data_IF_756432892359
#
_entry.id   IF_756432892359
#
_cell.length_a   1.000
_cell.length_b   1.000
_cell.length_c   1.000
_cell.angle_alpha   90.00
_cell.angle_beta   90.00
_cell.angle_gamma   90.00
#
_symmetry.space_group_name_H-M   'P 1'
#
loop_
_entity.id
_entity.type
_entity.pdbx_description
1 polymer ?
#
# COMPACT_ATOMS: atom_id res chain seq x y z
N UNK A 1 -1.58 -9.93 9.19
CA UNK A 1 -2.14 -9.77 8.02
C UNK A 1 -3.34 -10.43 7.20
N UNK A 2 -4.59 -9.66 6.98
CA UNK A 2 -5.68 -10.42 6.37
C UNK A 2 -5.32 -9.55 5.19
N UNK A 3 -5.73 -11.21 3.61
CA UNK A 3 -6.64 -11.03 2.50
C UNK A 3 -7.56 -11.12 2.21
N UNK A 4 -8.44 -9.58 2.07
CA UNK A 4 -9.83 -9.77 1.62
C UNK A 4 -9.98 -9.40 -0.10
N UNK A 5 -11.19 -9.39 -0.03
CA UNK A 5 -11.50 -9.41 -1.48
C UNK A 5 -12.54 -7.76 -1.31
N UNK A 6 -12.13 -6.69 -2.14
CA UNK A 6 -12.52 -5.50 -2.31
C UNK A 6 -13.99 -5.64 -2.68
N UNK A 7 -15.52 -5.26 -1.62
CA UNK A 7 -16.76 -5.43 -2.61
C UNK A 7 -16.47 -4.27 -4.15
N UNK A 8 -17.63 -4.34 -4.63
CA UNK A 8 -17.90 -3.94 -5.95
C UNK A 8 -18.55 -2.97 -5.58
N UNK A 9 -19.46 -2.38 -4.51
CA UNK A 9 -19.88 -1.55 -3.81
C UNK A 9 -18.67 0.03 -3.36
N UNK A 10 -17.53 -0.69 -3.21
CA UNK A 10 -16.54 0.30 -2.83
C UNK A 10 -16.30 1.12 -3.57
N UNK A 11 -16.41 2.67 -2.75
CA UNK A 11 -16.18 4.03 -3.54
C UNK A 11 -14.40 4.63 -4.46
N UNK A 12 -13.88 2.87 -5.00
CA UNK A 12 -12.48 3.21 -5.31
C UNK A 12 -12.43 3.73 -7.02
N UNK A 13 -11.66 4.62 -7.02
CA UNK A 13 -11.55 4.84 -8.76
C UNK A 13 -10.77 3.87 -9.07
N UNK A 14 -11.11 2.86 -9.59
CA UNK A 14 -10.46 1.70 -10.26
C UNK A 14 -9.70 1.89 -11.72
N UNK A 15 -10.57 3.19 -12.76
CA UNK A 15 -9.79 3.25 -13.47
C UNK A 15 -8.63 4.23 -13.70
N UNK A 16 -8.33 4.54 -11.78
CA UNK A 16 -6.48 5.47 -11.98
C UNK A 16 -5.72 4.32 -12.09
N UNK A 17 -4.58 4.55 -13.28
CA UNK A 17 -3.42 3.74 -13.25
C UNK A 17 -1.91 4.26 -12.48
N UNK A 18 -2.41 5.41 -11.00
CA UNK A 18 -1.40 5.88 -9.89
C UNK A 18 -1.96 5.25 -8.65
N UNK A 19 -1.32 5.28 -7.69
CA UNK A 19 -1.51 5.25 -6.00
C UNK A 19 -2.15 6.52 -5.83
N UNK A 20 -3.27 5.76 -4.76
CA UNK A 20 -4.06 7.34 -4.72
C UNK A 20 -3.70 6.84 -3.15
N UNK A 21 -3.63 7.83 -2.06
CA UNK A 21 -4.11 7.71 -0.82
C UNK A 21 -5.50 8.32 -0.58
N UNK A 22 -6.14 7.65 -0.31
CA UNK A 22 -8.10 7.96 0.23
C UNK A 22 -7.88 8.32 1.43
N UNK A 23 -8.53 9.46 1.77
CA UNK A 23 -9.11 9.52 3.76
C UNK A 23 -9.51 8.75 3.88
N UNK A 24 -9.06 8.29 5.13
CA UNK A 24 -9.63 7.46 6.29
C UNK A 24 -11.00 7.50 6.67
N UNK A 25 -11.69 8.58 5.90
CA UNK A 25 -13.14 8.37 6.15
C UNK A 25 -13.77 8.09 4.67
N UNK A 26 -13.51 8.07 3.87
CA UNK A 26 -13.47 6.77 2.62
C UNK A 26 -14.15 5.46 2.90
N UNK A 27 -15.06 4.90 3.01
CA UNK A 27 -15.31 3.69 3.53
C UNK A 27 -14.72 2.70 1.92
N UNK A 28 -13.73 1.79 2.76
CA UNK A 28 -13.64 0.61 2.11
C UNK A 28 -14.81 -0.53 2.44
N UNK A 29 -15.54 -1.10 1.92
CA UNK A 29 -16.33 -2.07 2.26
C UNK A 29 -15.93 -3.50 1.27
N UNK A 30 -15.58 -4.65 2.38
CA UNK A 30 -14.61 -5.80 2.13
C UNK A 30 -15.87 -6.81 1.62
N UNK A 31 -16.10 -7.77 1.01
CA UNK A 31 -16.96 -8.84 0.30
C UNK A 31 -16.49 -10.05 1.34
N UNK A 32 -15.07 -10.14 1.74
CA UNK A 32 -15.13 -11.08 2.77
C UNK A 32 -13.53 -11.59 2.68
N UNK A 33 -13.07 -12.14 3.51
CA UNK A 33 -11.52 -12.91 3.56
C UNK A 33 -11.44 -14.00 2.50
N UNK A 34 -10.36 -13.84 1.56
CA UNK A 34 -9.76 -14.82 1.05
C UNK A 34 -8.90 -15.74 1.25
N UNK A 35 -8.00 -15.57 2.28
CA UNK A 35 -7.13 -16.32 3.29
C UNK A 35 -7.33 -15.95 4.55
N UNK A 36 -6.43 -17.23 4.94
CA UNK A 36 -6.75 -17.27 7.34
C UNK A 36 -5.57 -15.93 7.26
N UNK A 37 -5.90 -15.46 8.71
CA UNK A 37 -4.84 -14.83 9.04
C UNK A 37 -3.47 -15.14 9.12
N UNK A 38 -2.51 -14.47 8.77
CA UNK A 38 -0.93 -15.28 8.64
C UNK A 38 -0.33 -14.08 9.82
N UNK A 39 0.64 -14.53 10.42
CA UNK A 39 1.34 -13.31 11.63
C UNK A 39 2.52 -13.80 10.29
N UNK A 40 3.62 -12.54 9.92
CA UNK A 40 4.47 -12.35 9.45
C UNK A 40 6.02 -11.80 10.54
N UNK A 41 7.25 -12.71 10.18
CA UNK A 41 7.82 -12.71 11.22
C UNK A 41 9.06 -11.69 10.26
N UNK A 42 9.45 -10.33 9.96
CA UNK A 42 10.20 -10.08 9.47
C UNK A 42 11.78 -10.12 9.01
N UNK A 43 12.11 -11.47 10.31
CA UNK A 43 13.32 -11.97 9.91
C UNK A 43 13.41 -12.64 9.08
N UNK A 44 12.06 -13.70 8.52
CA UNK A 44 12.62 -14.51 7.66
C UNK A 44 12.12 -14.09 6.41
N UNK A 45 11.68 -12.52 6.05
CA UNK A 45 11.36 -12.10 4.51
C UNK A 45 12.63 -12.40 3.81
N UNK A 46 13.80 -12.37 4.39
CA UNK A 46 15.20 -13.28 2.96
C UNK A 46 14.93 -14.41 2.49
N UNK A 47 14.41 -15.44 3.39
CA UNK A 47 14.57 -16.46 2.72
C UNK A 47 13.94 -16.71 1.58
N UNK A 48 14.83 -17.26 0.75
CA UNK A 48 14.59 -17.86 -0.46
C UNK A 48 13.88 -18.93 -1.01
N UNK A 49 12.83 -18.59 -1.56
CA UNK A 49 11.95 -19.63 -2.44
C UNK A 49 12.40 -19.80 -3.62
N UNK A 50 13.15 -21.11 -4.46
CA UNK A 50 13.11 -22.10 -4.89
C UNK A 50 12.70 -23.01 -5.70
N UNK A 51 11.68 -23.17 -6.59
CA UNK A 51 11.14 -24.22 -7.11
C UNK A 51 10.96 -24.38 -8.56
N UNK A 52 10.65 -24.92 -9.66
CA UNK A 52 10.52 -25.02 -10.95
C UNK A 52 10.04 -24.08 -11.85
N UNK A 53 9.60 -23.12 -11.00
CA UNK A 53 8.41 -22.14 -11.31
C UNK A 53 8.91 -20.72 -11.31
N UNK A 54 9.73 -21.17 -10.03
CA UNK A 54 10.37 -19.49 -9.78
C UNK A 54 11.36 -19.71 -8.64
N UNK A 55 12.06 -18.35 -8.85
CA UNK A 55 12.88 -18.29 -7.74
C UNK A 55 13.43 -16.58 -7.39
N UNK A 56 12.58 -16.59 -6.04
CA UNK A 56 12.55 -15.08 -5.19
C UNK A 56 12.56 -15.19 -3.95
N UNK A 57 13.21 -14.49 -3.22
CA UNK A 57 13.38 -14.08 -2.40
C UNK A 57 12.73 -12.19 -2.20
N UNK A 58 12.64 -12.01 -0.57
CA UNK A 58 12.12 -11.09 0.13
C UNK A 58 10.73 -10.81 -0.27
N UNK A 59 9.89 -11.78 -0.36
CA UNK A 59 8.33 -12.06 -0.63
C UNK A 59 7.56 -12.63 0.92
N UNK A 60 6.74 -11.68 0.68
CA UNK A 60 5.43 -11.94 1.91
C UNK A 60 4.24 -13.07 1.05
N UNK A 61 4.11 -14.19 1.10
CA UNK A 61 3.39 -15.24 1.04
C UNK A 61 2.32 -15.55 1.51
N UNK A 62 1.57 -15.51 0.99
CA UNK A 62 -0.10 -15.12 1.33
C UNK A 62 -0.55 -16.57 0.12
N UNK A 63 -1.10 -17.77 1.05
CA UNK A 63 -2.03 -18.69 0.35
C UNK A 63 -3.20 -18.82 0.89
N UNK A 64 -4.00 -18.35 -0.66
CA UNK A 64 -5.45 -18.14 -0.66
C UNK A 64 -6.00 -19.37 -0.17
N UNK A 65 -7.39 -18.99 -0.35
CA UNK A 65 -7.98 -20.26 0.17
C UNK A 65 -8.87 -21.25 -1.36
N UNK A 66 -8.55 -22.18 -1.45
CA UNK A 66 -8.59 -23.27 -2.51
C UNK A 66 -10.24 -22.58 -3.83
N UNK A 67 -11.21 -22.37 -2.94
CA UNK A 67 -12.49 -21.50 -3.55
C UNK A 67 -12.45 -20.58 -4.42
N UNK A 68 -11.57 -19.29 -4.40
CA UNK A 68 -10.75 -18.74 -4.61
C UNK A 68 -9.99 -19.13 -5.92
N UNK A 69 -9.25 -19.70 -6.17
CA UNK A 69 -8.45 -20.65 -7.15
C UNK A 69 -9.42 -20.90 -8.22
N UNK A 70 -10.68 -21.98 -7.56
CA UNK A 70 -11.98 -21.99 -8.44
C UNK A 70 -12.38 -21.76 -9.13
N UNK A 71 -12.73 -20.02 -8.14
CA UNK A 71 -13.49 -18.87 -8.99
C UNK A 71 -12.76 -18.61 -9.94
N UNK A 72 -11.57 -18.40 -10.16
CA UNK A 72 -10.65 -18.09 -11.05
C UNK A 72 -10.46 -18.37 -12.24
N UNK A 73 -10.08 -20.39 -12.58
CA UNK A 73 -9.74 -20.88 -13.12
C UNK A 73 -11.27 -21.68 -13.80
N UNK A 74 -12.61 -21.65 -12.99
CA UNK A 74 -13.62 -22.04 -13.59
C UNK A 74 -14.68 -21.55 -13.98
N UNK A 75 -15.29 -20.42 -12.43
CA UNK A 75 -16.40 -19.13 -12.69
C UNK A 75 -15.92 -18.20 -14.01
N UNK A 76 -14.91 -18.04 -13.68
CA UNK A 76 -14.45 -16.94 -14.40
C UNK A 76 -14.50 -16.93 -15.78
N UNK A 77 -13.79 -18.25 -16.39
CA UNK A 77 -13.61 -18.75 -17.79
C UNK A 77 -15.24 -19.38 -17.89
N UNK A 78 -15.89 -19.21 -17.77
CA UNK A 78 -17.32 -19.81 -18.43
C UNK A 78 -17.92 -18.23 -18.21
N UNK A 79 -17.15 -17.21 -17.97
CA UNK A 79 -17.74 -15.77 -18.04
C UNK A 79 -17.48 -15.08 -19.49
N UNK A 80 -17.73 -13.28 -19.25
CA UNK A 80 -16.97 -12.75 -20.75
C UNK A 80 -15.71 -12.35 -19.30
N UNK A 81 -15.53 -12.44 -18.19
CA UNK A 81 -14.56 -12.09 -17.25
C UNK A 81 -13.38 -11.74 -17.95
N UNK A 82 -12.64 -12.76 -18.42
CA UNK A 82 -11.33 -12.64 -19.12
C UNK A 82 -11.16 -11.87 -20.46
N UNK A 83 -12.52 -11.09 -20.78
CA UNK A 83 -12.86 -10.71 -22.33
C UNK A 83 -12.06 -9.12 -22.48
N UNK A 84 -11.84 -8.83 -21.35
CA UNK A 84 -10.77 -7.21 -20.93
C UNK A 84 -10.48 -6.70 -19.46
N UNK A 85 -10.16 -5.55 -19.46
CA UNK A 85 -9.46 -5.39 -18.33
C UNK A 85 -10.59 -4.67 -17.40
N UNK A 86 -11.87 -4.22 -18.22
CA UNK A 86 -12.42 -3.38 -18.19
C UNK A 86 -14.09 -4.40 -17.32
N UNK A 87 -14.22 -5.62 -18.28
CA UNK A 87 -15.12 -6.92 -17.59
C UNK A 87 -14.18 -7.44 -16.35
N UNK A 88 -13.28 -7.58 -16.15
CA UNK A 88 -12.84 -8.39 -15.48
C UNK A 88 -12.63 -7.70 -13.88
N UNK A 89 -12.63 -6.56 -13.98
CA UNK A 89 -12.94 -5.60 -12.75
C UNK A 89 -14.49 -5.81 -12.39
N UNK A 90 -15.63 -5.75 -13.36
CA UNK A 90 -16.93 -6.34 -12.58
C UNK A 90 -17.27 -7.50 -12.33
N UNK A 91 -16.49 -8.48 -12.06
CA UNK A 91 -16.10 -9.88 -11.69
C UNK A 91 -15.08 -9.82 -9.66
N UNK A 92 -14.08 -9.02 -10.36
CA UNK A 92 -13.25 -8.69 -9.35
C UNK A 92 -12.82 -7.40 -9.18
N UNK A 93 -12.78 -6.79 -7.57
CA UNK A 93 -12.88 -5.55 -7.45
C UNK A 93 -11.15 -5.45 -7.06
N UNK A 94 -10.42 -6.53 -6.70
CA UNK A 94 -9.26 -6.64 -6.12
C UNK A 94 -9.15 -7.22 -4.45
N UNK A 95 -7.85 -6.94 -4.03
CA UNK A 95 -7.52 -7.13 -2.72
C UNK A 95 -7.32 -6.29 -1.91
N UNK A 96 -7.19 -6.35 -0.80
CA UNK A 96 -7.03 -5.82 0.62
C UNK A 96 -6.39 -5.78 1.56
N UNK A 97 -5.51 -6.22 1.71
CA UNK A 97 -4.62 -6.43 3.07
C UNK A 97 -4.83 -5.66 4.21
N UNK A 98 -5.03 -6.18 4.95
CA UNK A 98 -5.38 -4.70 6.32
C UNK A 98 -4.38 -5.98 7.36
N UNK A 99 -3.76 -5.09 8.08
CA UNK A 99 -3.08 -5.36 9.26
C UNK A 99 -4.64 -5.36 10.95
N UNK A 100 -3.92 -6.35 11.44
CA UNK A 100 -4.26 -6.79 12.93
C UNK A 100 -4.12 -5.37 13.72
N UNK A 101 -5.00 -4.36 14.31
CA UNK A 101 -4.24 -3.79 14.80
C UNK A 101 -4.68 -3.78 16.14
N UNK A 102 -5.00 -5.06 16.73
CA UNK A 102 -4.89 -5.55 18.28
C UNK A 102 -3.35 -6.41 18.66
N UNK A 103 -2.41 -6.23 17.22
CA UNK A 103 -1.43 -7.30 17.37
C UNK A 103 -0.49 -5.94 17.96
N UNK A 104 0.22 -6.59 19.14
CA UNK A 104 1.54 -5.22 19.83
C UNK A 104 2.29 -5.20 19.01
N UNK A 105 2.54 -5.96 17.56
CA UNK A 105 3.75 -5.48 17.19
C UNK A 105 4.14 -4.09 16.54
N UNK A 106 4.71 -3.29 16.58
CA UNK A 106 5.23 -2.21 16.17
C UNK A 106 6.22 -2.54 14.36
N UNK A 107 5.25 -2.69 13.09
CA UNK A 107 6.20 -2.83 12.13
C UNK A 107 5.47 -2.22 11.27
N UNK A 108 6.50 -1.42 10.36
CA UNK A 108 5.98 -0.81 8.64
C UNK A 108 6.38 -1.94 8.07
N UNK A 109 5.58 -2.25 6.86
CA UNK A 109 5.91 -3.25 5.64
C UNK A 109 5.89 -2.40 4.64
N UNK A 110 6.56 -2.28 3.43
CA UNK A 110 6.08 -1.35 2.04
C UNK A 110 6.33 -2.77 1.31
N UNK A 111 5.17 -2.61 0.60
CA UNK A 111 5.17 -3.56 -0.60
C UNK A 111 5.28 -2.72 -1.55
N UNK A 112 6.55 -3.40 -2.94
CA UNK A 112 6.61 -3.17 -3.96
C UNK A 112 5.70 -3.83 -4.93
N UNK A 113 4.75 -3.00 -5.55
CA UNK A 113 3.42 -3.46 -6.45
C UNK A 113 4.28 -3.75 -7.90
N UNK A 114 5.33 -2.55 -7.99
CA UNK A 114 5.94 -2.93 -9.16
C UNK A 114 6.91 -4.03 -9.78
N UNK A 115 6.96 -4.61 -8.63
CA UNK A 115 8.21 -5.73 -8.63
C UNK A 115 7.69 -6.89 -9.09
N UNK A 116 8.46 -7.92 -10.67
CA UNK A 116 8.20 -8.85 -11.10
C UNK A 116 7.75 -10.16 -10.13
N UNK A 117 8.24 -9.64 -8.97
CA UNK A 117 7.74 -11.25 -7.72
C UNK A 117 6.30 -10.55 -6.98
N UNK A 118 5.90 -9.44 -7.53
CA UNK A 118 4.66 -9.10 -6.21
C UNK A 118 3.65 -9.34 -7.72
N UNK A 119 2.89 -10.57 -7.36
CA UNK A 119 2.32 -11.56 -8.57
C UNK A 119 0.95 -12.28 -7.72
N UNK A 120 -0.39 -12.45 -8.62
CA UNK A 120 -1.50 -13.28 -8.20
C UNK A 120 -1.19 -15.03 -8.43
N UNK A 121 -0.33 -15.58 -8.05
CA UNK A 121 0.14 -16.93 -8.72
C UNK A 121 -1.02 -18.09 -8.66
N UNK A 122 -1.69 -18.64 -9.62
CA UNK A 122 -2.99 -19.65 -9.70
C UNK A 122 -1.95 -21.27 -10.15
N UNK A 123 -1.94 -22.36 -9.34
CA UNK A 123 -1.56 -23.23 -9.30
C UNK A 123 -2.61 -24.63 -9.46
N UNK A 124 -2.29 -24.74 -10.75
CA UNK A 124 -4.13 -25.99 -10.95
C UNK A 124 -2.69 -27.02 -11.95
N UNK A 125 -3.09 -28.05 -11.76
CA UNK A 125 -3.21 -29.74 -12.28
C UNK A 125 -4.14 -29.81 -13.78
N UNK A 126 -2.86 -29.35 -14.84
CA UNK A 126 -3.73 -29.63 -16.09
C UNK A 126 -3.40 -31.26 -16.56
N UNK A 127 -3.79 -31.69 -17.53
CA UNK A 127 -3.73 -33.21 -18.24
C UNK A 127 -4.11 -32.86 -19.65
N UNK A 128 -3.18 -33.56 -20.95
CA UNK A 128 -3.54 -33.36 -21.79
C UNK A 128 -4.84 -34.55 -22.02
N UNK A 129 -5.55 -34.27 -23.37
CA UNK A 129 -6.08 -35.30 -23.56
C UNK A 129 -5.43 -36.70 -23.80
N UNK A 130 -6.06 -37.96 -23.28
CA UNK A 130 -5.58 -39.32 -23.66
C UNK A 130 -3.98 -39.23 -22.88
N UNK A 131 -3.65 -38.54 -21.74
CA UNK A 131 -2.74 -38.03 -20.87
C UNK A 131 -2.71 -39.07 -19.34
N UNK A 132 -1.98 -40.03 -18.85
CA UNK A 132 -2.58 -40.80 -17.48
C UNK A 132 -2.23 -39.83 -16.55
N UNK A 133 -0.95 -39.10 -17.01
CA UNK A 133 -0.20 -38.43 -15.84
C UNK A 133 -1.00 -36.72 -16.30
N UNK A 134 -1.00 -36.20 -14.54
CA UNK A 134 -1.02 -34.67 -14.50
C UNK A 134 -0.04 -33.77 -13.93
N UNK A 135 0.38 -32.86 -14.74
CA UNK A 135 1.30 -31.88 -14.38
C UNK A 135 1.14 -30.68 -13.47
N UNK A 136 1.87 -29.97 -13.47
CA UNK A 136 1.47 -28.93 -12.54
C UNK A 136 1.39 -27.56 -13.25
N UNK A 137 0.54 -26.89 -13.43
CA UNK A 137 0.99 -25.47 -14.15
C UNK A 137 0.35 -24.43 -13.02
N UNK A 138 1.50 -23.28 -13.60
CA UNK A 138 1.01 -22.01 -12.83
C UNK A 138 0.75 -20.81 -13.47
N UNK A 139 -0.35 -19.89 -13.70
CA UNK A 139 -0.56 -18.88 -14.41
C UNK A 139 -0.51 -17.74 -13.28
N UNK A 140 0.40 -16.77 -13.32
CA UNK A 140 0.30 -15.46 -13.38
C UNK A 140 0.05 -14.40 -13.56
N UNK A 141 -0.53 -13.65 -12.78
CA UNK A 141 -1.52 -12.20 -13.07
C UNK A 141 -0.84 -11.15 -12.12
N UNK A 142 0.04 -10.18 -12.33
CA UNK A 142 1.12 -9.29 -12.18
C UNK A 142 0.02 -8.15 -11.57
N UNK A 143 0.71 -7.71 -11.06
CA UNK A 143 0.51 -5.82 -11.03
C UNK A 143 0.76 -4.86 -12.61
N UNK A 144 -0.03 -4.16 -13.44
CA UNK A 144 0.81 -3.59 -13.99
C UNK A 144 0.29 -1.76 -13.84
N UNK A 145 1.16 -0.80 -13.18
CA UNK A 145 0.73 0.82 -13.21
C UNK A 145 -0.05 1.24 -14.15
N UNK A 146 0.27 0.56 -15.56
CA UNK A 146 -0.92 1.48 -16.36
C UNK A 146 -2.25 1.27 -16.34
N UNK A 147 -2.47 -0.09 -15.61
CA UNK A 147 -3.89 -0.52 -15.93
C UNK A 147 -4.40 -1.02 -14.22
N UNK A 148 -3.44 -0.93 -13.54
CA UNK A 148 -4.00 -1.55 -12.29
C UNK A 148 -4.09 -0.62 -11.24
N UNK A 149 -4.98 -0.29 -10.33
CA UNK A 149 -4.90 0.56 -9.11
C UNK A 149 -4.73 0.25 -8.05
N UNK A 150 -3.83 1.07 -7.45
CA UNK A 150 -3.25 0.54 -5.90
C UNK A 150 -3.89 2.09 -5.20
N UNK A 151 -4.09 1.77 -3.68
CA UNK A 151 -4.40 2.68 -2.63
C UNK A 151 -4.24 2.33 -1.22
N UNK A 152 -3.55 3.37 -0.42
CA UNK A 152 -3.52 3.03 0.68
C UNK A 152 -4.40 3.46 1.82
N UNK A 153 -4.87 3.19 2.90
CA UNK A 153 -5.28 3.60 4.05
C UNK A 153 -5.06 3.65 4.89
N UNK A 154 -4.34 4.65 5.17
CA UNK A 154 -3.06 4.74 6.38
C UNK A 154 -4.01 5.99 7.68
N UNK A 155 -4.74 5.91 8.76
CA UNK A 155 -4.57 6.56 10.21
C UNK A 155 -3.63 6.67 10.77
N UNK A 156 -3.36 7.74 11.00
CA UNK A 156 -2.52 7.79 11.91
C UNK A 156 -3.82 8.39 13.46
N UNK A 157 -2.57 7.78 14.76
CA UNK A 157 -3.52 8.28 16.02
C UNK A 157 -1.84 8.94 16.11
N UNK A 158 -2.14 10.31 16.71
CA UNK A 158 -1.10 11.38 17.53
C UNK A 158 -1.64 11.30 18.89
N UNK A 159 -2.78 11.27 19.40
CA UNK A 159 -2.69 11.31 20.88
C UNK A 159 -1.88 10.79 21.87
N UNK A 160 -1.41 11.43 23.04
CA UNK A 160 -0.11 11.28 23.51
C UNK A 160 0.91 11.49 22.81
N UNK A 161 1.30 11.92 21.67
CA UNK A 161 2.68 12.22 21.21
C UNK A 161 2.90 13.72 21.47
N UNK A 162 3.86 14.39 21.09
CA UNK A 162 4.73 15.45 21.23
C UNK A 162 3.87 16.11 20.02
N UNK A 163 3.90 15.69 18.83
CA UNK A 163 3.08 16.30 17.43
C UNK A 163 1.67 16.92 17.93
N UNK A 164 1.21 15.77 18.72
CA UNK A 164 -0.49 16.44 18.77
C UNK A 164 -0.76 17.84 19.54
N UNK A 165 0.32 18.19 19.96
CA UNK A 165 0.34 20.08 20.73
C UNK A 165 0.88 20.64 19.81
N UNK A 166 1.17 20.54 18.37
CA UNK A 166 1.62 21.54 17.45
C UNK A 166 0.66 21.25 15.93
N UNK A 167 0.43 19.95 15.84
CA UNK A 167 -0.91 20.12 14.94
C UNK A 167 -1.89 20.68 14.85
N UNK A 168 -1.81 21.97 14.33
CA UNK A 168 -2.69 22.91 14.69
C UNK A 168 -3.95 22.38 13.54
N UNK A 169 -5.28 22.62 13.97
CA UNK A 169 -6.11 22.22 13.31
C UNK A 169 -7.27 23.26 13.32
N UNK A 170 -6.89 24.59 14.37
CA UNK A 170 -7.56 25.59 13.92
C UNK A 170 -7.17 26.44 13.59
N UNK A 171 -8.69 27.28 12.53
CA UNK A 171 -8.20 28.51 11.51
C UNK A 171 -7.77 29.23 11.65
N UNK A 172 -6.96 30.02 13.10
CA UNK A 172 -6.25 31.04 13.54
C UNK A 172 -4.48 30.27 13.61
N UNK A 173 -3.77 31.15 12.80
CA UNK A 173 -2.80 31.00 12.91
C UNK A 173 -1.95 30.95 14.05
N UNK A 174 -1.39 30.34 14.40
CA UNK A 174 -0.34 30.12 15.92
C UNK A 174 1.31 29.85 15.01
N UNK A 175 1.96 30.57 15.76
CA UNK A 175 3.62 30.48 16.22
C UNK A 175 3.71 29.17 16.45
N UNK A 176 4.95 28.11 15.99
CA UNK A 176 4.60 27.12 16.58
C UNK A 176 6.68 27.23 16.63
N UNK A 177 7.39 26.57 18.03
CA UNK A 177 8.32 26.61 18.15
C UNK A 177 9.32 25.24 17.70
N UNK A 178 8.44 24.24 17.55
CA UNK A 178 8.56 22.73 16.51
C UNK A 178 7.61 22.40 15.37
N UNK A 179 8.82 22.14 14.13
CA UNK A 179 7.71 21.61 13.04
C UNK A 179 8.29 20.03 12.92
N UNK A 180 7.03 19.80 12.63
CA UNK A 180 6.74 17.94 12.27
C UNK A 180 6.26 17.98 10.91
N UNK A 181 7.02 17.50 10.08
CA UNK A 181 7.21 17.32 8.49
C UNK A 181 7.30 15.69 8.16
N UNK A 182 5.83 14.71 7.44
CA UNK A 182 5.65 13.62 7.87
C UNK A 182 5.35 13.43 6.03
N UNK A 183 5.19 12.12 5.10
CA UNK A 183 4.77 11.95 4.43
C UNK A 183 3.93 10.88 4.76
N UNK A 184 2.74 10.84 3.79
CA UNK A 184 1.72 9.81 3.57
C UNK A 184 1.12 9.16 4.94
N UNK A 185 0.15 9.45 5.43
CA UNK A 185 -0.36 10.77 5.32
C UNK A 185 0.09 11.78 6.24
N UNK A 186 0.90 12.92 5.59
CA UNK A 186 1.68 14.17 6.13
C UNK A 186 1.14 14.83 6.98
N UNK A 187 2.08 15.71 7.24
CA UNK A 187 1.98 16.94 7.92
C UNK A 187 2.94 17.91 7.29
N UNK A 188 2.72 18.77 7.18
CA UNK A 188 3.59 20.28 5.99
C UNK A 188 3.75 21.60 7.31
N UNK A 189 5.26 22.35 6.79
CA UNK A 189 5.02 23.26 7.63
C UNK A 189 4.43 24.55 6.37
N UNK A 190 3.86 25.28 6.98
CA UNK A 190 3.39 26.48 6.80
C UNK A 190 4.27 27.86 7.24
N UNK A 191 4.86 28.24 6.32
CA UNK A 191 5.89 29.74 7.08
C UNK A 191 5.50 31.10 6.31
N UNK A 192 4.91 31.90 6.94
CA UNK A 192 4.49 33.11 6.79
C UNK A 192 5.34 34.47 7.32
N UNK A 193 5.79 35.07 6.17
CA UNK A 193 6.71 36.16 6.70
C UNK A 193 6.12 37.39 6.09
N UNK A 194 5.11 38.18 6.98
CA UNK A 194 4.60 39.34 6.84
C UNK A 194 5.63 40.74 6.68
N UNK A 195 6.70 40.18 6.85
CA UNK A 195 7.55 41.64 6.37
C UNK A 195 7.99 41.58 4.90
N UNK A 196 7.68 40.63 4.05
CA UNK A 196 8.18 40.34 2.76
C UNK A 196 6.81 41.54 2.32
N UNK A 197 5.90 42.03 2.23
CA UNK A 197 4.75 42.56 2.26
C UNK A 197 5.28 44.07 2.33
N UNK A 198 6.02 44.22 2.88
CA UNK A 198 6.51 45.79 2.96
C UNK A 198 7.90 46.22 2.30
N UNK A 199 8.85 45.77 1.62
CA UNK A 199 9.65 45.47 0.94
C UNK A 199 9.35 46.27 -0.54
N UNK A 200 9.43 47.40 -0.38
CA UNK A 200 9.59 48.03 -1.76
C UNK A 200 10.63 48.01 -2.42
N UNK A 201 10.96 48.52 -4.08
CA UNK A 201 11.76 48.12 -4.56
C UNK A 201 13.35 48.31 -4.31
N UNK A 202 13.90 46.59 -4.04
CA UNK A 202 15.14 46.49 -3.24
C UNK A 202 15.46 45.08 -4.19
N UNK A 203 17.06 45.14 -4.27
CA UNK A 203 18.29 44.43 -4.64
C UNK A 203 18.04 43.51 -3.55
N UNK A 204 17.57 42.04 -3.78
CA UNK A 204 17.44 40.85 -2.64
C UNK A 204 18.89 40.12 -3.08
N UNK A 205 19.87 40.51 -2.84
CA UNK A 205 20.91 39.45 -2.83
C UNK A 205 21.16 37.97 -2.65
N UNK A 206 20.51 37.56 -1.28
CA UNK A 206 20.36 36.47 -1.05
C UNK A 206 19.04 36.56 -0.10
N UNK A 207 18.39 35.43 -0.15
CA UNK A 207 17.40 34.75 0.52
C UNK A 207 17.65 33.74 1.44
N UNK A 208 17.59 32.80 2.34
CA UNK A 208 17.57 31.64 2.65
C UNK A 208 16.49 31.02 3.77
N UNK A 209 16.22 30.09 3.78
CA UNK A 209 15.30 29.71 4.84
C UNK A 209 16.54 28.70 5.81
N UNK A 210 16.84 28.40 6.61
CA UNK A 210 17.49 27.34 7.46
C UNK A 210 16.77 26.58 8.23
N UNK A 211 16.91 25.05 8.00
CA UNK A 211 15.81 24.62 9.37
C UNK A 211 16.94 23.25 9.53
N UNK A 212 16.57 22.99 10.79
CA UNK A 212 17.70 21.99 11.21
C UNK A 212 16.18 20.95 11.98
N UNK A 213 17.07 19.76 11.90
CA UNK A 213 16.56 18.12 12.53
C UNK A 213 17.01 18.61 13.97
N UNK A 214 15.57 18.67 14.87
CA UNK A 214 16.04 18.72 16.08
C UNK A 214 16.52 17.20 15.99
N UNK A 215 17.62 16.67 16.90
CA UNK A 215 18.06 15.57 17.24
C UNK A 215 16.78 14.40 17.89
N UNK A 216 16.32 13.53 17.68
CA UNK A 216 15.81 12.60 18.61
C UNK A 216 16.36 11.36 19.23
N UNK A 217 16.69 11.16 20.36
CA UNK A 217 17.66 10.47 21.24
C UNK A 217 16.56 9.25 21.54
N UNK A 218 15.54 8.86 20.91
CA UNK A 218 14.46 7.83 20.98
C UNK A 218 14.77 6.65 19.57
N UNK A 219 15.90 7.52 18.52
CA UNK A 219 15.59 7.05 17.59
C UNK A 219 15.77 5.29 17.47
N UNK A 220 14.24 4.93 17.05
CA UNK A 220 14.30 3.83 16.50
C UNK A 220 13.84 3.65 15.29
N UNK A 221 14.21 4.76 13.95
CA UNK A 221 14.77 4.75 12.92
C UNK A 221 15.65 5.57 12.66
N UNK A 222 16.91 5.11 12.31
CA UNK A 222 17.83 6.15 11.36
C UNK A 222 17.44 6.38 9.68
N UNK A 223 17.01 7.75 9.72
CA UNK A 223 17.16 8.32 8.56
C UNK A 223 18.05 7.85 7.92
N UNK A 224 17.63 7.28 6.49
CA UNK A 224 18.82 6.94 5.70
C UNK A 224 19.09 8.88 5.36
N UNK A 225 20.33 9.08 5.44
CA UNK A 225 20.75 10.38 4.55
C UNK A 225 21.22 10.12 3.07
N UNK A 226 20.25 9.65 2.74
CA UNK A 226 20.33 9.91 1.41
C UNK A 226 19.06 11.04 0.63
N UNK A 227 19.73 11.83 0.77
CA UNK A 227 18.96 13.56 -0.09
C UNK A 227 20.18 13.53 -1.16
#
# INVERSE_FOLDING_TARGET
ITVSEIAQSSKLDRGRAYPVNYPSATPISLAGPLANPITIDPRTLDDSVKNRFENANNQIRIRLRNDVALRFIKQYDSTNAYRSDSAFRTYFAGFALTVDQSSPANALLRINLTDTNTKFALYYSSSSTGATRRDTSVAYLSFNSFITTAANFITRNRSGSQMANYVNTSATPKSDSLLFIQTSPGSYARIRIPGLAGLSNRIIHRAELIAEQVPDDANLLTIDQQM
#
